data_IF_925132805574
#
_entry.id   IF_925132805574
#
_cell.length_a   1.000
_cell.length_b   1.000
_cell.length_c   1.000
_cell.angle_alpha   90.00
_cell.angle_beta   90.00
_cell.angle_gamma   90.00
#
_symmetry.space_group_name_H-M   'P 1'
#
loop_
_entity.id
_entity.type
_entity.pdbx_description
1 polymer ?
#
# COMPACT_ATOMS: atom_id res chain seq x y z
N UNK A 1 -18.68 53.33 -8.43
CA UNK A 1 -18.39 52.28 -7.22
C UNK A 1 -18.96 50.79 -8.26
N UNK A 2 -19.72 50.08 -8.94
CA UNK A 2 -20.87 48.75 -9.19
C UNK A 2 -19.14 48.41 -10.37
N UNK A 3 -19.31 49.66 -11.39
CA UNK A 3 -18.71 49.08 -12.15
C UNK A 3 -16.76 48.73 -11.82
N UNK A 4 -16.33 49.41 -10.90
CA UNK A 4 -14.91 49.30 -10.24
C UNK A 4 -14.63 47.75 -9.46
N UNK A 5 -15.78 47.22 -8.89
CA UNK A 5 -16.08 46.36 -8.19
C UNK A 5 -16.25 44.91 -9.47
N UNK A 6 -17.02 45.19 -10.62
CA UNK A 6 -17.40 44.14 -11.70
C UNK A 6 -15.75 44.15 -11.99
N UNK A 7 -15.34 45.52 -12.64
CA UNK A 7 -13.85 44.83 -12.85
C UNK A 7 -12.97 44.03 -12.51
N UNK A 8 -12.80 44.48 -10.58
CA UNK A 8 -12.22 43.33 -9.88
C UNK A 8 -12.55 41.63 -9.79
N UNK A 9 -13.71 41.82 -9.69
CA UNK A 9 -14.38 40.69 -9.60
C UNK A 9 -13.91 39.89 -10.78
N UNK A 10 -13.79 40.34 -12.06
CA UNK A 10 -13.63 39.57 -13.75
C UNK A 10 -11.94 39.64 -13.18
N UNK A 11 -11.04 40.88 -12.93
CA UNK A 11 -9.93 39.90 -13.14
C UNK A 11 -9.47 39.17 -11.73
N UNK A 12 -10.47 38.89 -10.40
CA UNK A 12 -10.03 38.20 -9.53
C UNK A 12 -10.33 36.80 -10.26
N UNK A 13 -11.16 36.31 -10.89
CA UNK A 13 -12.20 35.12 -11.75
C UNK A 13 -11.13 35.05 -12.91
N UNK A 14 -10.25 35.56 -13.27
CA UNK A 14 -9.41 35.50 -14.38
C UNK A 14 -7.79 34.77 -13.99
N UNK A 15 -7.14 35.41 -12.91
CA UNK A 15 -6.41 34.72 -11.87
C UNK A 15 -7.08 33.32 -11.49
N UNK A 16 -7.81 32.96 -10.68
CA UNK A 16 -7.99 31.65 -10.08
C UNK A 16 -8.06 30.85 -11.50
N UNK A 17 -8.85 31.54 -12.50
CA UNK A 17 -8.89 30.25 -13.63
C UNK A 17 -7.61 30.30 -14.78
N UNK A 18 -6.50 30.81 -14.22
CA UNK A 18 -5.14 30.60 -15.03
C UNK A 18 -3.76 30.29 -13.93
N UNK A 19 -4.31 29.44 -12.96
CA UNK A 19 -3.50 28.88 -11.72
C UNK A 19 -2.48 28.01 -13.06
N UNK A 20 -1.15 28.35 -13.63
CA UNK A 20 0.09 27.49 -14.16
C UNK A 20 0.69 26.19 -13.24
N UNK A 21 -0.16 25.92 -12.27
CA UNK A 21 0.39 25.13 -11.63
C UNK A 21 -0.70 24.05 -11.50
N UNK A 22 -1.68 23.88 -12.18
CA UNK A 22 -2.98 23.08 -12.07
C UNK A 22 -2.78 21.92 -12.74
N UNK A 23 -2.23 21.06 -11.93
CA UNK A 23 -2.15 19.87 -12.48
C UNK A 23 -2.94 18.95 -14.10
N UNK A 24 -4.28 19.77 -13.58
CA UNK A 24 -5.31 19.40 -14.33
C UNK A 24 -5.35 20.29 -16.26
N UNK A 25 -4.38 20.93 -16.31
CA UNK A 25 -3.83 22.22 -17.14
C UNK A 25 -2.97 21.46 -17.97
N UNK A 26 -2.94 21.55 -19.36
CA UNK A 26 -1.92 21.96 -20.06
C UNK A 26 -0.54 22.71 -20.04
N UNK A 27 0.78 22.05 -20.14
CA UNK A 27 1.56 23.55 -20.01
C UNK A 27 1.31 24.35 -21.25
N UNK A 28 2.53 25.05 -21.11
CA UNK A 28 2.76 25.96 -22.44
C UNK A 28 3.27 25.27 -23.65
N UNK A 29 3.50 24.05 -24.10
CA UNK A 29 3.54 23.06 -24.87
C UNK A 29 2.75 22.25 -24.68
N UNK A 30 1.55 22.47 -24.73
CA UNK A 30 0.39 21.06 -25.14
C UNK A 30 0.75 20.22 -24.27
N UNK A 31 1.48 19.85 -23.57
CA UNK A 31 1.73 18.57 -22.40
C UNK A 31 1.04 18.75 -20.78
N UNK A 32 0.77 17.24 -20.90
CA UNK A 32 0.30 17.15 -20.01
C UNK A 32 1.16 16.00 -19.09
N UNK A 33 0.87 15.57 -17.94
CA UNK A 33 1.52 14.63 -17.15
C UNK A 33 0.96 13.45 -17.80
N UNK A 34 2.36 12.41 -17.53
CA UNK A 34 2.14 10.87 -18.19
C UNK A 34 0.69 10.62 -17.72
N UNK A 35 0.20 9.29 -18.87
CA UNK A 35 -1.02 8.85 -19.06
C UNK A 35 -2.08 9.73 -19.15
N UNK A 36 -2.06 11.02 -19.51
CA UNK A 36 -2.62 11.77 -19.68
C UNK A 36 -2.66 12.75 -21.05
N UNK A 37 -3.22 13.15 -21.48
CA UNK A 37 -4.05 13.93 -23.04
C UNK A 37 -4.26 15.23 -22.56
N UNK A 38 -3.61 16.31 -23.51
CA UNK A 38 -4.19 17.65 -23.87
C UNK A 38 -5.33 17.69 -24.66
N UNK A 39 -6.69 17.81 -24.18
CA UNK A 39 -7.74 18.42 -24.95
C UNK A 39 -8.39 19.77 -24.72
N UNK A 40 -7.98 20.54 -25.17
CA UNK A 40 -9.13 22.02 -25.06
C UNK A 40 -8.50 22.63 -24.03
N UNK A 41 -6.87 22.71 -23.45
CA UNK A 41 -6.26 23.24 -22.42
C UNK A 41 -6.52 22.41 -21.28
N UNK A 42 -6.93 21.54 -21.15
CA UNK A 42 -7.20 20.29 -19.96
C UNK A 42 -6.69 19.10 -20.42
N UNK A 43 -5.64 18.61 -18.90
CA UNK A 43 -5.37 17.02 -19.11
C UNK A 43 -6.59 16.09 -18.77
N UNK A 44 -6.68 15.26 -19.86
CA UNK A 44 -7.63 14.37 -19.28
C UNK A 44 -7.11 12.97 -19.57
N UNK A 45 -6.77 12.08 -18.36
CA UNK A 45 -6.00 10.77 -18.45
C UNK A 45 -6.61 9.53 -20.11
N UNK A 46 -6.02 9.10 -20.20
CA UNK A 46 -5.86 8.48 -21.37
C UNK A 46 -6.17 6.94 -20.83
N UNK A 47 -7.48 6.65 -21.15
CA UNK A 47 -7.97 5.26 -21.34
C UNK A 47 -7.54 4.00 -21.61
N UNK A 48 -6.58 3.86 -23.11
CA UNK A 48 -5.23 3.00 -23.02
C UNK A 48 -4.54 2.54 -21.77
N UNK A 49 -4.39 3.58 -20.91
CA UNK A 49 -3.07 3.05 -19.88
C UNK A 49 -3.95 2.69 -19.12
N UNK A 50 -3.03 1.65 -18.56
CA UNK A 50 -3.64 0.86 -16.96
C UNK A 50 -3.56 1.44 -16.11
N UNK A 51 -4.72 1.27 -15.54
CA UNK A 51 -5.16 1.85 -14.12
C UNK A 51 -3.78 1.43 -13.29
N UNK A 52 -3.67 2.30 -12.76
CA UNK A 52 -2.24 2.32 -11.53
C UNK A 52 -2.95 1.84 -10.19
N UNK A 53 -3.23 0.37 -9.40
CA UNK A 53 -3.27 0.54 -8.06
C UNK A 53 -2.44 0.90 -7.53
N UNK A 54 -2.52 1.72 -6.15
CA UNK A 54 -1.71 1.94 -5.17
C UNK A 54 -1.24 0.89 -4.37
N UNK A 55 -0.22 -0.26 -4.35
CA UNK A 55 0.37 -1.13 -3.91
C UNK A 55 0.41 -0.66 -1.88
N UNK A 56 0.41 -1.63 -1.60
CA UNK A 56 0.76 -1.59 0.25
C UNK A 56 2.33 -1.72 -0.15
N UNK A 57 3.15 -0.54 0.68
CA UNK A 57 4.47 -0.16 0.74
C UNK A 57 5.09 -0.80 1.77
N UNK A 58 6.03 -1.19 1.99
CA UNK A 58 7.17 -1.64 2.76
C UNK A 58 7.89 -0.57 3.40
N UNK A 59 8.06 -0.52 4.77
CA UNK A 59 8.60 0.50 5.27
C UNK A 59 10.34 1.42 4.59
N UNK A 60 9.93 2.71 4.78
CA UNK A 60 11.22 2.81 3.59
C UNK A 60 10.85 2.61 2.49
N UNK A 61 9.84 2.43 1.77
CA UNK A 61 9.65 2.17 0.42
C UNK A 61 8.29 3.29 -0.57
N UNK A 62 9.00 4.32 -1.17
CA UNK A 62 8.33 4.95 -2.00
C UNK A 62 8.12 4.63 -3.18
N UNK A 63 6.80 4.69 -3.91
CA UNK A 63 6.26 4.91 -5.38
C UNK A 63 6.81 5.53 -6.00
N UNK A 64 7.37 5.77 -7.28
CA UNK A 64 7.54 6.78 -8.12
C UNK A 64 6.81 5.87 -9.46
N UNK A 65 6.41 6.80 -10.12
CA UNK A 65 5.63 6.64 -11.70
C UNK A 65 6.81 7.60 -12.69
N UNK A 66 7.05 6.17 -13.25
CA UNK A 66 8.03 5.85 -14.36
C UNK A 66 7.05 5.67 -15.65
N UNK A 67 6.78 7.03 -16.56
CA UNK A 67 6.37 6.56 -18.08
C UNK A 67 7.16 5.46 -18.57
N UNK A 68 6.44 4.49 -19.50
CA UNK A 68 6.96 3.81 -20.35
C UNK A 68 6.67 4.49 -21.65
N UNK A 69 7.40 3.50 -22.72
CA UNK A 69 7.26 3.80 -24.36
C UNK A 69 5.92 4.55 -24.63
N UNK A 70 4.91 4.24 -24.20
CA UNK A 70 3.67 4.58 -24.69
C UNK A 70 3.22 6.04 -23.86
N UNK A 71 4.39 6.71 -22.83
CA UNK A 71 4.34 7.49 -21.88
C UNK A 71 3.27 7.08 -21.12
N UNK A 72 2.84 5.74 -20.69
CA UNK A 72 1.64 5.75 -19.81
C UNK A 72 2.48 5.69 -18.19
N UNK A 73 1.94 5.81 -17.04
CA UNK A 73 2.86 6.13 -15.65
C UNK A 73 2.77 4.22 -15.31
N UNK A 74 3.81 3.86 -15.32
CA UNK A 74 4.37 2.72 -14.11
C UNK A 74 4.72 3.22 -13.31
N UNK A 75 4.01 2.01 -11.46
CA UNK A 75 4.04 2.17 -10.37
C UNK A 75 5.96 1.74 -10.56
N UNK A 76 6.85 2.27 -10.36
CA UNK A 76 8.24 1.78 -9.91
C UNK A 76 8.48 1.70 -8.53
N UNK A 77 8.27 0.89 -7.06
CA UNK A 77 8.61 0.79 -5.88
C UNK A 77 10.57 1.01 -5.65
N UNK A 78 10.71 2.44 -4.78
CA UNK A 78 12.25 2.31 -4.15
C UNK A 78 12.39 2.16 -2.92
N UNK A 79 12.75 1.67 -2.55
CA UNK A 79 12.95 1.16 -0.88
C UNK A 79 14.65 1.63 -0.71
N UNK A 80 14.46 2.48 0.10
CA UNK A 80 15.74 3.53 0.85
C UNK A 80 15.78 3.22 2.62
N UNK A 81 17.45 2.88 2.95
CA UNK A 81 17.22 3.82 4.37
C UNK A 81 16.60 5.36 5.11
N UNK A 82 16.88 5.75 4.10
CA UNK A 82 16.86 7.65 3.61
C UNK A 82 15.17 7.27 4.24
N UNK A 83 14.47 6.85 3.29
CA UNK A 83 12.96 6.89 3.62
C UNK A 83 12.47 6.81 4.20
N UNK A 84 12.97 6.42 5.21
CA UNK A 84 12.65 5.72 7.30
C UNK A 84 13.08 7.21 7.81
N UNK A 85 13.39 8.25 7.75
CA UNK A 85 13.89 9.62 8.66
C UNK A 85 13.01 10.20 9.05
N UNK A 86 13.07 10.25 10.12
CA UNK A 86 12.09 11.21 10.71
C UNK A 86 12.21 11.72 11.85
N UNK A 87 12.67 13.37 10.92
CA UNK A 87 13.42 14.37 12.19
C UNK A 87 14.85 13.89 11.83
N UNK A 88 15.36 13.54 13.22
CA UNK A 88 16.42 13.45 13.81
C UNK A 88 16.72 11.29 13.76
N UNK A 89 15.31 10.94 13.80
CA UNK A 89 15.76 9.49 14.26
C UNK A 89 14.84 8.68 12.84
N UNK A 90 15.38 7.55 13.15
CA UNK A 90 14.95 6.76 11.96
C UNK A 90 13.56 5.59 12.54
N UNK A 91 12.80 5.77 11.47
CA UNK A 91 11.68 4.50 12.21
C UNK A 91 12.20 2.33 12.01
N UNK A 92 11.31 2.06 12.92
CA UNK A 92 11.53 1.07 12.46
C UNK A 92 10.73 0.31 11.01
N UNK A 93 10.92 -1.21 10.66
CA UNK A 93 10.27 -2.09 10.21
C UNK A 93 8.59 -2.14 10.93
N UNK A 94 7.55 -1.53 10.29
CA UNK A 94 5.89 -1.64 10.69
C UNK A 94 6.01 -0.36 11.32
N UNK A 95 6.28 1.23 11.26
CA UNK A 95 6.50 2.40 11.57
C UNK A 95 6.29 3.09 10.55
N UNK A 96 5.86 4.07 10.27
CA UNK A 96 6.25 5.28 9.42
C UNK A 96 6.18 6.83 9.74
N UNK A 97 6.97 7.84 9.58
CA UNK A 97 6.89 8.67 10.25
C UNK A 97 5.43 9.69 9.78
N UNK A 98 5.07 10.49 10.69
CA UNK A 98 4.00 11.68 11.16
C UNK A 98 5.03 12.42 10.87
N UNK A 99 4.59 13.08 9.59
CA UNK A 99 5.11 14.41 8.94
C UNK A 99 5.30 15.74 10.24
N UNK A 100 3.97 15.96 10.57
CA UNK A 100 3.52 16.63 11.44
C UNK A 100 3.80 16.57 13.02
N UNK A 101 4.22 15.23 13.37
CA UNK A 101 4.88 15.41 14.82
C UNK A 101 6.17 15.07 14.56
N UNK A 102 6.91 14.44 13.86
CA UNK A 102 8.08 14.03 13.97
C UNK A 102 8.41 12.66 14.72
N UNK A 103 6.88 11.94 14.70
CA UNK A 103 6.80 10.68 15.23
C UNK A 103 6.86 9.40 14.38
N UNK A 104 7.82 8.41 14.84
CA UNK A 104 6.89 6.98 14.28
C UNK A 104 5.97 6.26 14.71
N UNK A 105 4.99 6.50 13.90
CA UNK A 105 3.90 5.58 14.59
C UNK A 105 3.22 4.50 13.54
N UNK A 106 2.31 3.52 13.82
CA UNK A 106 2.16 2.47 13.09
C UNK A 106 1.48 2.93 11.36
N UNK A 107 2.01 1.64 10.91
CA UNK A 107 1.45 2.25 9.54
C UNK A 107 0.14 1.79 9.51
N UNK A 108 -0.91 3.16 8.89
CA UNK A 108 -1.80 2.16 8.86
C UNK A 108 -2.53 1.93 7.76
N UNK A 109 -2.04 1.52 6.83
CA UNK A 109 -2.23 0.79 5.70
C UNK A 109 -2.25 -0.78 5.57
N UNK A 110 -1.87 -1.00 7.04
CA UNK A 110 -1.92 -2.45 7.51
C UNK A 110 -2.85 -2.92 8.42
N UNK A 111 -3.46 -3.63 8.35
CA UNK A 111 -4.59 -4.55 9.03
C UNK A 111 -4.43 -3.69 9.98
N UNK A 112 -5.42 -3.80 10.78
CA UNK A 112 -5.75 -3.72 12.56
C UNK A 112 -5.65 -4.69 13.26
N UNK A 113 -4.44 -4.58 13.89
CA UNK A 113 -3.78 -5.51 14.86
C UNK A 113 -4.69 -5.62 15.93
N UNK A 114 -5.61 -6.58 15.78
CA UNK A 114 -6.85 -6.72 17.14
C UNK A 114 -5.69 -7.37 18.53
N UNK A 115 -6.38 -6.80 19.40
CA UNK A 115 -5.82 -6.71 20.37
C UNK A 115 -5.46 -7.97 20.83
N UNK A 116 -4.31 -8.82 21.22
CA UNK A 116 -3.48 -10.13 21.29
C UNK A 116 -3.69 -9.66 22.61
N UNK A 117 -4.35 -10.83 23.72
CA UNK A 117 -5.06 -10.64 25.04
C UNK A 117 -4.06 -10.67 26.27
N UNK A 118 -3.86 -9.72 26.24
CA UNK A 118 -2.27 -9.48 27.30
C UNK A 118 -2.10 -10.81 28.40
N UNK A 119 -2.90 -12.00 28.62
CA UNK A 119 -2.84 -13.14 29.47
C UNK A 119 -2.36 -14.09 28.56
N UNK A 120 -2.39 -13.71 26.97
CA UNK A 120 -2.15 -14.61 26.23
C UNK A 120 -0.50 -14.83 25.69
N UNK A 121 0.23 -16.00 26.46
CA UNK A 121 2.07 -16.13 26.11
C UNK A 121 2.07 -16.81 24.91
N UNK A 122 0.98 -17.21 24.44
CA UNK A 122 1.03 -18.11 22.98
C UNK A 122 0.92 -17.16 21.65
N UNK A 123 0.77 -15.80 21.72
CA UNK A 123 0.61 -15.06 20.88
C UNK A 123 1.83 -14.16 20.37
N UNK A 124 2.75 -14.19 19.69
CA UNK A 124 3.59 -13.02 19.35
C UNK A 124 3.44 -12.01 18.36
N UNK A 125 3.69 -10.99 18.21
CA UNK A 125 3.39 -10.04 16.92
C UNK A 125 4.89 -10.19 16.09
N UNK A 126 4.63 -10.23 14.80
CA UNK A 126 5.77 -10.51 14.13
C UNK A 126 5.51 -9.39 12.77
N UNK A 127 6.36 -8.77 11.95
CA UNK A 127 6.26 -8.49 10.91
C UNK A 127 5.89 -9.47 9.46
N UNK A 128 4.92 -9.21 9.17
CA UNK A 128 4.72 -10.25 7.73
C UNK A 128 5.67 -9.37 6.62
N UNK A 129 5.26 -10.33 5.21
CA UNK A 129 6.36 -9.90 3.90
C UNK A 129 6.10 -8.65 3.55
N UNK A 130 4.95 -7.41 4.22
CA UNK A 130 4.41 -6.28 3.92
C UNK A 130 5.50 -5.43 5.43
N UNK A 131 5.59 -5.73 6.00
CA UNK A 131 6.09 -5.20 7.38
C UNK A 131 4.81 -4.33 7.87
N UNK A 132 4.05 -5.62 7.96
CA UNK A 132 2.89 -5.57 8.86
C UNK A 132 2.73 -6.12 10.11
N UNK A 133 2.58 -5.53 11.24
CA UNK A 133 3.03 -6.12 12.57
C UNK A 133 1.22 -7.26 12.40
N UNK A 134 1.45 -8.67 12.39
CA UNK A 134 0.36 -10.18 12.67
C UNK A 134 0.74 -10.84 13.89
N UNK A 135 -0.64 -10.81 14.34
CA UNK A 135 -0.16 -11.98 15.51
C UNK A 135 -0.18 -13.56 15.05
N UNK A 136 0.92 -13.93 15.60
CA UNK A 136 1.09 -15.45 14.92
C UNK A 136 1.50 -16.25 16.57
N UNK A 137 0.18 -17.11 16.77
CA UNK A 137 0.37 -18.32 17.49
C UNK A 137 1.95 -19.66 17.55
N UNK A 138 2.50 -19.27 18.52
CA UNK A 138 4.16 -20.13 18.71
C UNK A 138 3.59 -21.04 19.66
N UNK A 139 2.48 -21.54 20.26
CA UNK A 139 2.35 -23.09 20.70
C UNK A 139 1.90 -24.11 19.65
N UNK A 140 1.83 -23.63 18.89
CA UNK A 140 1.24 -25.02 17.43
C UNK A 140 2.31 -25.53 16.89
N UNK A 141 3.39 -26.06 18.01
CA UNK A 141 4.91 -26.93 17.71
C UNK A 141 5.10 -28.07 18.83
N UNK A 142 4.05 -28.23 19.35
CA UNK A 142 4.20 -29.93 20.44
C UNK A 142 2.91 -30.71 19.17
N UNK A 143 3.60 -31.25 17.82
CA UNK A 143 3.06 -32.67 17.33
C UNK A 143 3.77 -33.34 18.09
N UNK A 144 3.94 -33.76 19.44
CA UNK A 144 3.91 -34.97 19.73
C UNK A 144 2.75 -35.80 19.72
N UNK A 145 2.09 -37.10 19.36
CA UNK A 145 2.70 -38.19 20.02
C UNK A 145 2.05 -39.00 18.34
N UNK A 146 4.07 -39.73 18.40
CA UNK A 146 4.08 -41.04 17.19
C UNK A 146 3.00 -42.18 18.31
N UNK A 147 1.99 -42.55 17.44
CA UNK A 147 1.19 -43.81 17.99
C UNK A 147 1.89 -44.59 17.13
N UNK A 148 3.16 -45.10 17.55
CA UNK A 148 3.66 -46.55 16.81
C UNK A 148 2.39 -47.46 16.70
N UNK A 149 1.52 -48.02 16.11
CA UNK A 149 1.02 -49.31 15.85
C UNK A 149 2.04 -50.32 15.55
N UNK A 150 2.12 -51.13 16.47
CA UNK A 150 2.86 -52.06 16.22
C UNK A 150 2.33 -52.98 15.18
N UNK A 151 2.86 -53.51 13.96
CA UNK A 151 2.89 -54.31 13.34
C UNK A 151 2.75 -55.78 13.76
N UNK A 152 1.24 -56.28 13.82
CA UNK A 152 1.21 -57.82 13.78
C UNK A 152 0.78 -57.89 12.30
N UNK A 153 1.42 -58.52 11.81
CA UNK A 153 1.56 -59.08 10.49
C UNK A 153 0.78 -60.67 10.66
N UNK A 154 -0.26 -61.34 10.00
CA UNK A 154 -0.52 -62.54 9.60
C UNK A 154 -1.94 -62.43 9.74
N UNK A 155 -2.61 -63.37 9.07
CA UNK A 155 -2.94 -64.10 8.07
C UNK A 155 -4.30 -65.14 7.42
N UNK A 156 -4.59 -64.95 6.17
CA UNK A 156 -5.64 -66.06 5.44
C UNK A 156 -6.92 -66.18 5.87
N UNK A 157 -8.11 -65.85 5.16
CA UNK A 157 -8.72 -66.80 4.74
C UNK A 157 -9.71 -67.31 6.31
N UNK A 158 -11.05 -67.78 5.85
CA UNK A 158 -11.93 -68.34 4.77
C UNK A 158 -13.41 -67.23 5.22
N UNK A 159 -14.47 -67.66 3.85
CA UNK A 159 -16.05 -67.90 3.74
C UNK A 159 -16.72 -68.22 5.73
N UNK A 160 -17.79 -67.86 5.76
CA UNK A 160 -19.15 -68.53 5.73
C UNK A 160 -20.15 -67.76 5.90
N UNK A 161 -21.44 -67.67 5.18
CA UNK A 161 -22.73 -67.09 5.07
C UNK A 161 -23.76 -66.92 6.33
N UNK A 162 -24.76 -66.39 5.69
CA UNK A 162 -26.38 -66.43 6.34
C UNK A 162 -26.52 -65.04 7.52
N UNK A 163 -27.81 -64.25 7.09
CA UNK A 163 -29.09 -65.08 6.46
C UNK A 163 -29.21 -63.79 5.38
#
# INVERSE_FOLDING_TARGET
MMKLILLITIITLSVFASDPNDPFKCDKNGKCPPGSRCEDGTCYGRPDCPQVMMPRMKSGCKMILVPDERDCPMPKIICNKENRRCGDVYCERGYFCNPDTTTCVLRWDCPPVRKVPSDDKCTKLVLDDDDCFVPVNICEESKSIRQKRSADTKTSKNNWLVV
#
